data_IF_929909604371
#
_entry.id   IF_929909604371
#
_cell.length_a   1.000
_cell.length_b   1.000
_cell.length_c   1.000
_cell.angle_alpha   90.00
_cell.angle_beta   90.00
_cell.angle_gamma   90.00
#
_symmetry.space_group_name_H-M   'P 1'
#
loop_
_entity.id
_entity.type
_entity.pdbx_description
1 polymer ?
#
# COMPACT_ATOMS: atom_id res chain seq x y z
N UNK A 1 -2.78 51.08 -10.32
CA UNK A 1 -2.31 51.08 -9.77
C UNK A 1 -2.54 49.52 -8.52
N UNK A 2 -1.59 48.73 -8.61
CA UNK A 2 0.18 49.02 -8.95
C UNK A 2 0.50 49.84 -7.37
N UNK A 3 1.03 48.57 -6.45
CA UNK A 3 2.63 48.38 -7.50
C UNK A 3 2.72 46.37 -6.65
N UNK A 4 3.59 46.42 -7.36
CA UNK A 4 4.28 45.16 -7.26
C UNK A 4 5.70 45.23 -6.80
N UNK A 5 6.06 44.40 -6.39
CA UNK A 5 8.53 44.00 -6.65
C UNK A 5 8.77 44.19 -5.48
N UNK A 6 9.50 43.42 -4.88
CA UNK A 6 11.49 43.46 -5.19
C UNK A 6 12.13 42.21 -4.49
N UNK A 7 12.13 41.58 -4.99
CA UNK A 7 13.30 40.52 -5.16
C UNK A 7 15.31 40.60 -5.11
N UNK A 8 15.56 40.77 -4.09
CA UNK A 8 17.15 41.43 -4.30
C UNK A 8 17.87 40.18 -4.02
N UNK A 9 18.29 40.19 -5.80
CA UNK A 9 19.92 39.69 -5.70
C UNK A 9 20.58 40.64 -5.31
N UNK A 10 21.65 40.59 -5.01
CA UNK A 10 23.14 41.19 -5.45
C UNK A 10 24.17 39.81 -6.13
N UNK A 11 24.95 40.11 -7.32
CA UNK A 11 25.71 39.57 -7.73
C UNK A 11 26.77 40.45 -8.09
N UNK A 12 28.10 40.49 -7.82
CA UNK A 12 29.59 41.00 -8.36
C UNK A 12 30.83 39.99 -7.76
N UNK A 13 31.84 40.45 -8.94
CA UNK A 13 32.44 39.01 -9.24
C UNK A 13 34.05 39.76 -8.95
N UNK A 14 35.03 38.94 -9.75
CA UNK A 14 36.70 39.21 -10.21
C UNK A 14 37.04 38.45 -8.99
N UNK A 15 38.41 37.94 -9.24
CA UNK A 15 38.62 37.23 -10.31
C UNK A 15 39.67 35.64 -9.59
N UNK A 16 40.92 34.80 -10.52
CA UNK A 16 40.62 34.84 -11.49
C UNK A 16 41.27 33.48 -12.10
N UNK A 17 41.74 33.27 -13.45
CA UNK A 17 42.26 31.91 -14.30
C UNK A 17 43.78 31.14 -13.56
N UNK A 18 43.63 30.21 -13.61
CA UNK A 18 44.10 29.47 -14.67
C UNK A 18 44.46 27.64 -14.55
N UNK A 19 45.08 27.01 -15.45
CA UNK A 19 45.63 25.43 -15.50
C UNK A 19 44.63 24.63 -15.80
N UNK A 20 44.49 24.00 -16.94
CA UNK A 20 44.09 22.67 -17.32
C UNK A 20 45.23 21.30 -16.95
N UNK A 21 44.85 20.43 -16.57
CA UNK A 21 45.04 18.96 -16.34
C UNK A 21 43.85 17.66 -16.34
N UNK A 22 43.93 17.17 -17.89
CA UNK A 22 43.47 15.55 -17.84
C UNK A 22 44.15 14.72 -17.72
N UNK A 23 43.89 13.98 -16.42
CA UNK A 23 44.69 12.63 -15.90
C UNK A 23 43.86 11.90 -16.93
N UNK A 24 44.29 11.44 -18.04
CA UNK A 24 43.41 10.84 -18.82
C UNK A 24 44.14 8.82 -18.62
N UNK A 25 43.56 8.35 -17.70
CA UNK A 25 44.00 6.96 -17.13
C UNK A 25 44.43 6.21 -18.19
N UNK A 26 45.21 5.47 -18.40
CA UNK A 26 46.01 4.57 -19.59
C UNK A 26 45.16 3.40 -19.22
N UNK A 27 44.10 2.57 -20.26
CA UNK A 27 44.17 1.29 -20.06
C UNK A 27 45.20 0.24 -21.17
N UNK A 28 46.06 -0.25 -20.43
CA UNK A 28 46.74 -1.29 -20.80
C UNK A 28 46.42 -2.18 -22.29
N UNK A 29 47.30 -1.75 -23.06
CA UNK A 29 47.14 -2.45 -24.49
C UNK A 29 47.75 -4.09 -24.47
N UNK A 30 47.08 -5.20 -24.48
CA UNK A 30 47.90 -6.27 -24.47
C UNK A 30 48.09 -6.83 -25.66
N UNK A 31 49.01 -6.50 -26.81
CA UNK A 31 49.30 -7.10 -28.03
C UNK A 31 50.79 -7.68 -27.95
N UNK A 32 50.69 -9.07 -28.33
CA UNK A 32 51.82 -9.86 -28.73
C UNK A 32 52.65 -10.43 -27.53
N UNK A 33 52.49 -11.47 -27.43
CA UNK A 33 53.21 -12.83 -27.25
C UNK A 33 52.58 -13.96 -27.87
N UNK A 34 53.66 -14.85 -28.70
CA UNK A 34 52.69 -15.82 -29.70
C UNK A 34 53.12 -17.07 -28.97
N UNK A 35 51.33 -18.13 -28.67
CA UNK A 35 51.65 -19.02 -27.97
C UNK A 35 50.88 -20.23 -29.49
N UNK A 36 51.19 -21.64 -29.49
CA UNK A 36 50.39 -22.15 -30.46
C UNK A 36 48.96 -22.59 -30.11
N UNK A 37 48.37 -22.90 -31.08
CA UNK A 37 46.67 -23.01 -31.53
C UNK A 37 46.50 -24.41 -30.75
N UNK A 38 46.02 -24.54 -29.63
CA UNK A 38 45.37 -26.04 -29.26
C UNK A 38 44.03 -25.78 -29.14
N UNK A 39 43.18 -26.23 -29.77
CA UNK A 39 41.92 -26.20 -29.87
C UNK A 39 40.97 -26.96 -29.10
N UNK A 40 41.13 -26.67 -27.64
CA UNK A 40 40.42 -27.58 -26.50
C UNK A 40 38.93 -28.01 -26.85
N UNK A 41 38.50 -28.51 -26.43
CA UNK A 41 37.32 -28.75 -26.99
C UNK A 41 35.83 -28.25 -26.23
N UNK A 42 34.87 -27.51 -27.07
CA UNK A 42 34.16 -26.51 -26.51
C UNK A 42 33.52 -26.96 -25.13
N UNK A 43 33.67 -25.74 -24.39
CA UNK A 43 33.27 -26.22 -22.71
C UNK A 43 32.08 -26.87 -22.24
N UNK A 44 31.18 -27.16 -22.90
CA UNK A 44 29.93 -27.89 -22.78
C UNK A 44 29.90 -29.04 -23.48
N UNK A 45 30.71 -29.46 -24.22
CA UNK A 45 31.28 -31.19 -24.44
C UNK A 45 31.30 -32.20 -23.20
N UNK A 46 31.06 -33.28 -22.58
CA UNK A 46 31.30 -33.94 -21.99
C UNK A 46 32.25 -35.11 -22.66
N UNK A 47 32.66 -35.97 -22.26
CA UNK A 47 33.28 -37.41 -22.68
C UNK A 47 32.31 -38.62 -22.59
N UNK A 48 31.63 -39.05 -23.45
CA UNK A 48 30.75 -39.73 -23.91
C UNK A 48 29.54 -38.92 -24.11
N UNK A 49 29.49 -37.78 -24.46
CA UNK A 49 27.81 -37.11 -25.28
C UNK A 49 27.50 -38.04 -26.58
N UNK A 50 26.92 -38.42 -26.63
CA UNK A 50 26.18 -38.14 -27.66
C UNK A 50 24.90 -37.13 -28.33
N UNK A 51 24.44 -37.24 -29.77
CA UNK A 51 24.12 -36.32 -30.18
C UNK A 51 22.46 -36.29 -29.54
N UNK A 52 21.88 -36.94 -29.82
CA UNK A 52 20.88 -36.78 -29.17
C UNK A 52 20.97 -36.04 -27.50
N UNK A 53 21.30 -36.63 -26.25
CA UNK A 53 22.11 -36.15 -25.38
C UNK A 53 21.92 -34.65 -25.00
N UNK A 54 22.97 -34.36 -26.41
CA UNK A 54 23.24 -33.23 -26.29
C UNK A 54 22.20 -31.82 -26.96
N UNK A 55 21.45 -32.64 -27.85
CA UNK A 55 20.21 -32.06 -28.50
C UNK A 55 19.14 -31.65 -27.27
N UNK A 56 18.78 -32.56 -26.41
CA UNK A 56 18.39 -32.74 -25.52
C UNK A 56 18.54 -31.95 -24.16
N UNK A 57 19.60 -31.31 -23.91
CA UNK A 57 20.38 -30.50 -23.48
C UNK A 57 20.01 -28.88 -23.63
N UNK A 58 20.01 -28.61 -24.89
CA UNK A 58 19.82 -27.26 -26.17
C UNK A 58 18.38 -27.15 -25.63
N UNK A 59 17.46 -28.08 -25.76
CA UNK A 59 16.12 -27.78 -25.64
C UNK A 59 15.54 -27.49 -24.42
N UNK A 60 16.23 -28.20 -23.43
CA UNK A 60 15.43 -27.82 -21.66
C UNK A 60 16.52 -26.87 -21.33
N UNK A 61 17.95 -26.47 -22.12
CA UNK A 61 18.13 -24.84 -21.49
C UNK A 61 17.88 -23.93 -21.68
N UNK A 62 17.27 -24.02 -23.03
CA UNK A 62 16.47 -23.39 -24.52
C UNK A 62 15.33 -22.89 -23.34
N UNK A 63 13.85 -24.03 -23.34
CA UNK A 63 13.03 -23.93 -22.45
C UNK A 63 12.96 -23.73 -21.28
N UNK A 64 14.20 -23.94 -20.33
CA UNK A 64 14.47 -22.80 -18.98
C UNK A 64 14.55 -21.27 -19.51
N UNK A 65 15.51 -21.04 -20.20
CA UNK A 65 15.86 -19.86 -20.65
C UNK A 65 14.42 -18.59 -20.73
N UNK A 66 13.64 -19.36 -21.18
CA UNK A 66 12.33 -19.12 -22.18
C UNK A 66 11.44 -19.00 -20.75
N UNK A 67 11.38 -20.25 -20.02
CA UNK A 67 10.45 -19.87 -18.33
C UNK A 67 10.95 -18.73 -17.73
N UNK A 68 12.45 -18.64 -18.07
CA UNK A 68 13.01 -17.89 -16.87
C UNK A 68 12.52 -15.98 -17.44
N UNK A 69 12.85 -16.11 -19.17
CA UNK A 69 12.43 -14.59 -19.68
C UNK A 69 10.79 -14.48 -18.93
N UNK A 70 10.23 -15.36 -19.10
CA UNK A 70 8.35 -15.50 -19.28
C UNK A 70 8.29 -14.97 -17.77
N UNK A 71 8.97 -15.90 -16.82
CA UNK A 71 8.92 -14.89 -15.15
C UNK A 71 9.51 -13.64 -15.10
N UNK A 72 10.39 -13.22 -15.78
CA UNK A 72 11.16 -12.24 -15.97
C UNK A 72 10.38 -11.13 -16.17
N UNK A 73 9.35 -10.91 -17.19
CA UNK A 73 8.95 -10.19 -17.69
C UNK A 73 7.30 -10.21 -17.12
N UNK A 74 6.78 -11.16 -16.49
CA UNK A 74 5.97 -10.76 -15.65
C UNK A 74 5.98 -10.79 -14.50
N UNK A 75 7.02 -10.77 -13.70
CA UNK A 75 7.86 -10.00 -12.74
C UNK A 75 7.98 -8.74 -12.97
N UNK A 76 8.41 -8.14 -14.13
CA UNK A 76 8.36 -6.81 -14.79
C UNK A 76 7.22 -5.65 -15.07
N UNK A 77 6.23 -6.79 -15.12
CA UNK A 77 4.78 -5.79 -15.86
C UNK A 77 4.51 -5.49 -14.28
N UNK A 78 4.54 -3.58 -14.31
CA UNK A 78 4.29 -2.88 -13.39
C UNK A 78 2.88 -3.04 -12.64
N UNK A 79 2.49 -3.05 -11.47
CA UNK A 79 1.07 -3.30 -11.10
C UNK A 79 0.38 -2.01 -10.74
N UNK A 80 -1.12 -2.15 -11.04
CA UNK A 80 -2.05 -1.49 -11.33
C UNK A 80 -2.44 -1.31 -9.91
N UNK A 81 -2.62 -0.72 -8.94
CA UNK A 81 -3.03 -0.68 -7.30
C UNK A 81 -3.79 0.66 -7.68
N UNK A 82 -5.40 0.32 -6.71
CA UNK A 82 -5.86 1.32 -6.80
C UNK A 82 -6.31 1.44 -5.05
N UNK A 83 -6.55 2.39 -5.18
CA UNK A 83 -6.41 3.68 -4.03
C UNK A 83 -8.29 4.08 -3.64
N UNK A 84 -8.85 3.58 -2.58
CA UNK A 84 -10.36 4.64 -2.67
C UNK A 84 -10.20 5.64 -2.52
N UNK A 85 -11.11 7.20 -3.35
CA UNK A 85 -11.30 8.40 -2.99
C UNK A 85 -11.56 8.49 -1.45
N UNK A 86 -11.21 9.70 -0.59
CA UNK A 86 -11.72 10.38 0.42
C UNK A 86 -12.71 11.61 0.03
N UNK A 87 -13.79 11.16 0.21
CA UNK A 87 -14.71 12.31 -0.07
C UNK A 87 -14.58 13.56 0.82
N UNK A 88 -15.01 14.92 0.45
CA UNK A 88 -14.95 16.11 1.23
C UNK A 88 -16.86 16.48 0.85
N UNK A 89 -17.12 16.62 1.70
CA UNK A 89 -18.67 17.24 1.67
C UNK A 89 -18.47 19.03 2.25
N UNK A 90 -19.13 19.54 1.03
CA UNK A 90 -19.32 21.06 1.54
C UNK A 90 -19.52 21.15 2.48
N UNK A 91 -19.35 22.44 3.47
CA UNK A 91 -19.98 22.77 4.79
C UNK A 91 -21.06 23.94 4.08
N UNK A 92 -22.25 23.91 4.84
CA UNK A 92 -23.44 24.97 4.54
C UNK A 92 -23.04 26.00 4.57
N UNK A 93 -23.05 26.59 3.30
CA UNK A 93 -23.03 28.37 3.06
C UNK A 93 -21.28 28.72 2.17
N UNK A 94 -20.43 27.51 2.23
CA UNK A 94 -19.19 27.61 1.57
C UNK A 94 -19.09 27.98 0.23
N UNK A 95 -17.91 28.62 -0.43
CA UNK A 95 -17.74 29.49 -1.77
C UNK A 95 -17.11 28.73 -2.13
N UNK A 96 -16.63 28.70 -3.63
CA UNK A 96 -15.60 28.05 -4.01
C UNK A 96 -15.69 27.20 -4.37
N UNK A 97 -14.47 26.33 -4.40
CA UNK A 97 -14.05 24.70 -4.14
C UNK A 97 -14.52 24.08 -2.77
N UNK A 98 -14.83 24.40 -1.98
CA UNK A 98 -15.36 24.52 -0.71
C UNK A 98 -16.57 24.29 -0.88
N UNK A 99 -17.36 24.82 -2.02
CA UNK A 99 -18.97 24.42 -1.96
C UNK A 99 -19.20 23.26 -2.50
N UNK A 100 -18.45 22.47 -3.33
CA UNK A 100 -18.35 21.34 -3.83
C UNK A 100 -18.22 20.31 -3.39
N UNK A 101 -18.91 18.86 -3.37
CA UNK A 101 -17.86 17.69 -3.61
C UNK A 101 -16.89 17.22 -3.93
N UNK A 102 -16.14 17.42 -3.25
CA UNK A 102 -14.51 17.28 -3.79
C UNK A 102 -14.02 15.31 -3.45
N UNK A 103 -13.40 14.78 -4.63
CA UNK A 103 -12.70 13.43 -4.48
C UNK A 103 -11.72 13.84 -4.30
N UNK A 104 -10.64 13.37 -3.27
CA UNK A 104 -9.36 13.45 -3.47
C UNK A 104 -8.45 11.91 -2.70
N UNK A 105 -6.99 11.84 -3.08
CA UNK A 105 -6.01 11.06 -2.50
C UNK A 105 -5.54 11.95 -1.51
N UNK A 106 -4.56 10.83 -0.77
CA UNK A 106 -3.83 11.46 0.30
C UNK A 106 -2.51 11.27 -0.31
N UNK A 107 -1.42 12.22 -0.30
CA UNK A 107 -0.46 12.17 -0.76
C UNK A 107 0.90 10.89 0.18
N UNK A 108 0.41 10.98 1.70
CA UNK A 108 1.40 10.01 1.77
C UNK A 108 0.98 8.48 1.83
N UNK A 109 -0.26 7.92 1.32
CA UNK A 109 -0.69 6.98 1.11
C UNK A 109 -0.56 6.38 0.04
N UNK A 110 -0.87 7.39 -0.99
CA UNK A 110 -0.20 6.93 -2.31
C UNK A 110 1.79 7.12 -2.49
N UNK A 111 2.02 7.83 -1.86
CA UNK A 111 3.73 7.49 -1.93
C UNK A 111 4.52 6.10 -1.44
N UNK A 112 3.62 6.52 0.14
CA UNK A 112 3.77 5.00 0.10
C UNK A 112 3.79 3.37 -0.22
N UNK A 113 2.47 3.14 -1.15
CA UNK A 113 2.16 1.70 -1.51
C UNK A 113 3.06 2.76 -3.35
N UNK A 114 3.47 3.76 -3.73
CA UNK A 114 4.10 3.75 -4.55
C UNK A 114 5.91 3.59 -4.57
N UNK A 115 6.78 3.84 -3.47
CA UNK A 115 7.23 2.96 -3.00
C UNK A 115 7.98 1.76 -3.52
N UNK A 116 7.26 0.64 -4.47
CA UNK A 116 7.20 -0.32 -4.56
C UNK A 116 7.16 -0.87 -6.33
N UNK A 117 7.46 0.51 -6.66
CA UNK A 117 7.66 0.70 -8.51
C UNK A 117 6.19 0.21 -8.97
N UNK A 118 4.98 0.45 -8.11
CA UNK A 118 3.26 0.25 -8.72
C UNK A 118 2.99 1.45 -9.34
N UNK A 119 1.64 1.43 -10.53
CA UNK A 119 0.79 3.02 -10.82
C UNK A 119 -0.13 2.40 -9.54
N UNK A 120 -0.18 3.97 -9.05
CA UNK A 120 -1.24 4.11 -8.03
C UNK A 120 -2.27 4.85 -8.90
N UNK A 121 -3.52 4.31 -8.47
CA UNK A 121 -4.58 4.55 -9.35
C UNK A 121 -5.89 5.41 -8.43
N UNK A 122 -6.33 6.08 -8.24
CA UNK A 122 -7.42 6.92 -7.31
C UNK A 122 -8.28 6.41 -8.24
N UNK A 123 -9.39 5.36 -7.46
CA UNK A 123 -11.09 5.11 -7.72
C UNK A 123 -11.91 5.84 -7.16
N UNK A 124 -12.51 6.65 -8.53
CA UNK A 124 -13.61 7.84 -7.89
C UNK A 124 -14.86 7.24 -7.74
N UNK A 125 -15.71 7.64 -6.80
CA UNK A 125 -17.29 7.26 -6.29
C UNK A 125 -17.73 7.38 -7.66
N UNK A 126 -17.99 6.14 -8.08
CA UNK A 126 -19.17 6.04 -9.32
C UNK A 126 -20.75 6.63 -8.95
N UNK A 127 -20.98 7.96 -8.54
CA UNK A 127 -22.34 8.41 -8.59
C UNK A 127 -22.93 8.18 -9.85
N UNK A 128 -24.37 7.36 -9.16
CA UNK A 128 -25.38 7.16 -10.06
C UNK A 128 -26.19 7.57 -10.85
N UNK A 129 -26.44 9.28 -9.51
CA UNK A 129 -27.43 10.42 -9.18
C UNK A 129 -26.78 11.55 -9.27
N UNK A 130 -25.81 11.44 -10.33
CA UNK A 130 -24.76 12.73 -10.15
C UNK A 130 -25.93 13.66 -11.60
N UNK A 131 -25.73 14.52 -11.72
CA UNK A 131 -25.95 15.44 -13.08
C UNK A 131 -25.47 15.39 -14.54
N UNK A 132 -24.66 14.63 -14.73
CA UNK A 132 -24.03 13.99 -15.84
C UNK A 132 -24.45 12.99 -16.29
N UNK A 133 -24.12 11.93 -17.66
CA UNK A 133 -25.09 10.61 -17.62
C UNK A 133 -24.32 9.69 -17.13
N UNK A 134 -25.02 8.90 -16.55
CA UNK A 134 -24.26 8.09 -15.68
C UNK A 134 -23.32 6.61 -16.94
N UNK A 135 -22.19 6.49 -16.62
CA UNK A 135 -21.45 5.74 -17.39
C UNK A 135 -22.01 4.07 -17.08
N UNK A 136 -21.42 3.35 -18.13
CA UNK A 136 -21.57 2.13 -18.16
C UNK A 136 -20.30 1.47 -17.10
N UNK A 137 -20.01 2.15 -16.93
CA UNK A 137 -17.99 1.88 -15.70
C UNK A 137 -18.68 1.33 -14.15
N UNK A 138 -18.84 0.43 -13.81
CA UNK A 138 -18.73 0.14 -12.35
C UNK A 138 -17.81 -0.23 -11.63
N UNK A 139 -17.82 -0.48 -10.37
CA UNK A 139 -16.74 -0.60 -9.04
C UNK A 139 -16.08 -1.65 -10.07
N UNK A 140 -16.59 -2.83 -10.42
CA UNK A 140 -16.73 -4.19 -11.12
C UNK A 140 -15.53 -3.95 -12.53
N UNK A 141 -15.89 -2.98 -12.76
CA UNK A 141 -14.70 -2.21 -13.68
C UNK A 141 -13.46 -2.58 -13.41
N UNK A 142 -13.21 -1.63 -12.04
CA UNK A 142 -11.96 -1.47 -11.72
C UNK A 142 -11.29 -2.59 -10.97
N UNK A 143 -11.91 -3.59 -10.22
CA UNK A 143 -12.14 -4.72 -10.26
C UNK A 143 -11.24 -5.29 -11.36
N UNK A 144 -11.97 -5.47 -12.15
CA UNK A 144 -11.01 -5.96 -13.46
C UNK A 144 -9.32 -5.48 -13.69
N UNK A 145 -9.51 -4.41 -13.71
CA UNK A 145 -8.41 -3.64 -14.69
C UNK A 145 -7.49 -3.22 -13.60
N UNK A 146 -7.47 -3.21 -12.18
CA UNK A 146 -6.16 -3.22 -11.23
C UNK A 146 -6.24 -4.37 -10.42
N UNK A 147 -4.95 -4.41 -10.00
CA UNK A 147 -4.26 -5.87 -9.46
C UNK A 147 -4.92 -5.89 -7.86
N UNK A 148 -4.90 -4.63 -7.01
CA UNK A 148 -5.52 -4.89 -5.24
C UNK A 148 -5.92 -3.52 -5.65
N UNK A 149 -6.30 -3.37 -4.16
CA UNK A 149 -7.37 -2.17 -3.56
C UNK A 149 -6.60 -1.92 -2.03
N UNK A 150 -6.64 -0.82 -2.06
CA UNK A 150 -5.86 0.46 -0.48
C UNK A 150 -6.98 0.74 -0.88
N UNK A 151 -7.87 0.79 0.83
CA UNK A 151 -8.74 1.83 1.54
C UNK A 151 -7.88 2.69 2.37
N UNK A 152 -8.05 3.22 2.34
CA UNK A 152 -7.34 4.87 2.88
C UNK A 152 -7.83 5.32 4.15
N UNK A 153 -7.36 5.85 5.14
CA UNK A 153 -8.10 6.38 6.31
C UNK A 153 -8.78 7.32 6.10
N UNK A 154 -9.63 8.05 7.20
CA UNK A 154 -10.37 9.79 6.63
C UNK A 154 -11.36 8.93 7.71
N UNK A 155 -12.49 9.98 7.26
CA UNK A 155 -13.85 10.13 8.46
C UNK A 155 -14.27 8.98 8.73
N UNK A 156 -15.21 9.27 10.01
CA UNK A 156 -15.63 7.51 10.48
C UNK A 156 -16.30 6.82 10.16
N UNK A 157 -16.80 5.61 10.05
CA UNK A 157 -17.60 4.64 9.25
C UNK A 157 -18.93 5.01 10.26
N UNK A 158 -19.97 5.10 9.11
CA UNK A 158 -21.11 5.73 9.76
C UNK A 158 -21.87 4.40 10.92
N UNK A 159 -22.34 4.81 11.90
CA UNK A 159 -22.60 3.64 12.58
C UNK A 159 -23.79 2.65 12.13
N UNK A 160 -24.91 3.61 11.04
CA UNK A 160 -25.98 2.76 10.55
C UNK A 160 -25.42 1.69 9.77
N UNK A 161 -24.42 1.54 9.04
CA UNK A 161 -23.73 0.62 8.36
C UNK A 161 -23.28 -0.66 9.41
N UNK A 162 -23.53 -0.63 10.30
CA UNK A 162 -23.00 -1.73 11.30
C UNK A 162 -24.53 -1.89 12.02
N UNK A 163 -25.34 -1.34 11.65
CA UNK A 163 -26.37 -1.48 12.28
C UNK A 163 -27.32 -0.71 13.72
N UNK A 164 -26.15 0.33 13.92
CA UNK A 164 -26.13 0.84 15.21
C UNK A 164 -26.89 2.25 14.46
N UNK A 165 -27.00 3.25 16.17
CA UNK A 165 -27.22 4.77 15.92
C UNK A 165 -25.79 5.82 15.97
N UNK A 166 -25.55 6.82 16.04
CA UNK A 166 -24.66 7.28 16.53
C UNK A 166 -25.26 7.88 17.78
N UNK A 167 -24.39 7.33 18.78
CA UNK A 167 -24.02 7.83 20.29
C UNK A 167 -23.76 9.48 20.67
N UNK A 168 -23.38 9.90 19.38
CA UNK A 168 -23.20 11.42 19.65
C UNK A 168 -23.84 11.92 17.78
N UNK A 169 -23.96 12.93 18.18
CA UNK A 169 -24.45 13.35 16.16
C UNK A 169 -22.93 13.99 15.42
N UNK A 170 -21.87 14.03 16.31
CA UNK A 170 -20.83 14.42 15.41
C UNK A 170 -19.79 13.47 15.07
N UNK A 171 -20.94 11.61 15.53
CA UNK A 171 -19.77 10.87 15.25
C UNK A 171 -21.20 9.91 14.24
N UNK A 172 -21.58 10.65 13.25
CA UNK A 172 -22.40 10.66 12.63
C UNK A 172 -21.85 9.76 11.38
N UNK A 173 -20.59 9.52 10.75
CA UNK A 173 -19.60 9.19 10.01
C UNK A 173 -20.00 9.54 8.32
N UNK A 174 -19.68 8.89 7.93
CA UNK A 174 -19.18 9.09 6.16
C UNK A 174 -20.37 8.07 5.55
N UNK A 175 -21.57 7.92 5.57
CA UNK A 175 -22.69 6.81 4.88
C UNK A 175 -22.31 7.06 3.60
N UNK A 176 -22.13 7.85 2.29
CA UNK A 176 -21.89 7.91 1.25
C UNK A 176 -20.67 7.21 0.72
N UNK A 177 -19.94 7.59 1.60
CA UNK A 177 -18.17 6.76 1.57
C UNK A 177 -18.37 4.94 1.66
N UNK A 178 -19.16 5.18 2.66
CA UNK A 178 -19.56 3.67 3.34
C UNK A 178 -19.46 2.34 2.13
N UNK A 179 -21.16 3.34 1.47
CA UNK A 179 -21.62 2.32 0.73
C UNK A 179 -20.66 2.22 -0.66
N UNK A 180 -19.96 3.29 -1.16
CA UNK A 180 -18.59 2.86 -2.18
C UNK A 180 -17.75 2.06 -1.90
N UNK A 181 -17.25 2.43 -0.68
CA UNK A 181 -15.91 1.36 -0.44
C UNK A 181 -16.13 -0.03 0.06
N UNK A 182 -17.81 0.07 0.54
CA UNK A 182 -18.33 -1.69 0.93
C UNK A 182 -18.45 -2.36 -0.67
N UNK A 183 -19.17 -1.27 -1.86
CA UNK A 183 -19.11 -1.96 -3.33
C UNK A 183 -17.85 -2.22 -3.62
N UNK A 184 -16.81 -1.56 -3.44
CA UNK A 184 -15.38 -1.33 -3.79
C UNK A 184 -15.01 -2.87 -3.23
N UNK A 185 -14.89 -3.02 -2.13
CA UNK A 185 -14.22 -4.44 -1.14
C UNK A 185 -14.71 -5.65 -1.83
N UNK A 186 -16.15 -5.71 -2.26
CA UNK A 186 -17.06 -6.23 -2.28
C UNK A 186 -16.33 -7.28 -3.70
N UNK A 187 -16.56 -6.05 -4.85
CA UNK A 187 -15.73 -6.37 -5.89
C UNK A 187 -14.46 -7.03 -6.56
N UNK A 188 -13.58 -6.67 -5.71
CA UNK A 188 -12.22 -6.72 -5.43
C UNK A 188 -11.98 -8.37 -4.68
N UNK A 189 -13.12 -8.50 -3.84
CA UNK A 189 -12.76 -10.06 -2.92
C UNK A 189 -13.52 -11.04 -3.89
N UNK A 190 -14.78 -11.07 -4.86
CA UNK A 190 -15.07 -11.42 -5.72
C UNK A 190 -14.13 -11.99 -6.59
N UNK A 191 -13.46 -10.91 -6.96
CA UNK A 191 -12.73 -11.13 -8.12
C UNK A 191 -11.02 -11.64 -7.78
N UNK A 192 -11.76 -12.37 -5.99
CA UNK A 192 -10.21 -12.88 -5.49
C UNK A 192 -9.18 -11.92 -5.47
N UNK A 193 -9.26 -10.52 -5.72
CA UNK A 193 -7.79 -10.01 -5.42
C UNK A 193 -7.92 -9.12 -4.28
N UNK A 194 -6.09 -8.67 -3.80
CA UNK A 194 -5.78 -8.54 -2.79
C UNK A 194 -6.49 -7.02 -1.93
N UNK A 195 -7.02 -7.00 -1.29
CA UNK A 195 -7.29 -5.35 -0.29
C UNK A 195 -6.58 -5.36 1.45
N UNK A 196 -6.00 -4.13 0.73
CA UNK A 196 -5.15 -3.67 2.03
C UNK A 196 -6.38 -2.67 2.85
N UNK A 197 -6.74 -2.44 3.74
CA UNK A 197 -7.37 -1.34 4.94
C UNK A 197 -6.50 -0.91 5.42
N UNK A 198 -6.42 0.81 5.84
CA UNK A 198 -5.67 1.67 6.88
C UNK A 198 -6.42 2.31 7.39
N UNK A 199 -6.58 2.57 8.97
CA UNK A 199 -7.52 3.00 9.44
C UNK A 199 -8.92 2.85 9.52
N UNK A 200 -9.51 3.53 9.37
CA UNK A 200 -10.88 3.26 8.63
C UNK A 200 -11.53 2.51 7.60
N UNK A 201 -10.01 1.94 6.98
CA UNK A 201 -10.18 0.70 5.77
C UNK A 201 -10.24 -0.42 6.48
N UNK A 202 -8.96 -0.59 7.72
CA UNK A 202 -9.67 -1.57 8.89
C UNK A 202 -10.86 -2.10 9.22
N UNK A 203 -11.19 -0.99 9.47
CA UNK A 203 -12.56 -1.10 10.29
C UNK A 203 -13.94 -1.20 9.52
N UNK A 204 -13.33 -0.58 8.27
CA UNK A 204 -14.88 -0.80 7.07
C UNK A 204 -14.92 -2.50 6.76
N UNK A 205 -13.42 -3.36 6.73
CA UNK A 205 -13.29 -4.18 6.35
C UNK A 205 -14.00 -4.89 7.69
N UNK A 206 -13.74 -4.72 8.73
CA UNK A 206 -14.51 -5.71 10.00
C UNK A 206 -16.17 -5.16 9.68
N UNK A 207 -16.41 -4.36 9.64
CA UNK A 207 -17.52 -4.40 8.85
C UNK A 207 -18.43 -4.78 7.97
N UNK A 208 -17.80 -4.67 6.27
CA UNK A 208 -18.35 -5.62 5.61
C UNK A 208 -18.34 -7.11 6.26
N UNK A 209 -17.62 -7.69 7.01
CA UNK A 209 -18.00 -8.86 6.94
C UNK A 209 -19.21 -9.46 8.48
N UNK A 210 -19.52 -8.22 8.57
CA UNK A 210 -20.68 -8.04 10.01
C UNK A 210 -20.14 -7.86 11.11
N UNK A 211 -19.55 -7.60 11.10
CA UNK A 211 -18.56 -7.02 12.70
C UNK A 211 -19.49 -4.91 13.06
N UNK A 212 -18.90 -4.94 14.02
CA UNK A 212 -19.51 -3.56 14.82
C UNK A 212 -18.17 -2.96 14.81
N UNK A 213 -18.22 -1.60 15.64
CA UNK A 213 -16.93 -0.93 15.87
C UNK A 213 -17.60 -0.32 17.46
N UNK A 214 -16.52 0.03 18.20
CA UNK A 214 -16.40 1.19 19.42
C UNK A 214 -16.71 2.70 18.09
N UNK A 215 -17.63 3.40 19.00
CA UNK A 215 -18.27 4.58 17.95
C UNK A 215 -17.00 5.49 18.64
N UNK A 216 -16.71 5.08 19.71
CA UNK A 216 -15.45 6.20 20.47
C UNK A 216 -14.95 5.40 21.61
N UNK A 217 -13.51 5.01 21.48
CA UNK A 217 -12.93 4.09 22.53
C UNK A 217 -12.53 5.16 23.95
N UNK A 218 -12.57 6.24 23.74
CA UNK A 218 -12.82 6.93 25.06
C UNK A 218 -13.82 6.80 26.09
N UNK A 219 -15.07 6.90 25.07
CA UNK A 219 -16.36 6.78 25.91
C UNK A 219 -16.78 5.40 26.15
N UNK A 220 -16.55 4.52 24.90
CA UNK A 220 -16.92 3.32 24.92
C UNK A 220 -15.85 2.24 25.82
N UNK A 221 -14.96 2.67 25.89
CA UNK A 221 -13.78 2.07 26.73
C UNK A 221 -12.59 2.97 27.84
N UNK A 222 -13.42 3.31 28.68
CA UNK A 222 -12.79 4.28 29.17
C UNK A 222 -11.32 4.27 30.56
N UNK A 223 -10.76 2.61 30.21
CA UNK A 223 -9.59 2.54 30.74
C UNK A 223 -8.94 2.28 29.63
N UNK A 224 -9.26 2.05 28.62
CA UNK A 224 -7.97 1.95 27.34
C UNK A 224 -6.77 3.11 27.66
N UNK A 225 -6.12 2.76 26.50
CA UNK A 225 -5.19 3.96 26.34
C UNK A 225 -5.46 5.29 25.71
N UNK A 226 -5.25 6.65 25.51
CA UNK A 226 -5.63 7.03 24.39
C UNK A 226 -4.73 6.24 23.24
N UNK A 227 -5.66 6.97 22.28
CA UNK A 227 -5.79 6.35 20.64
C UNK A 227 -6.17 7.71 19.68
N UNK A 228 -6.45 8.71 20.31
CA UNK A 228 -5.98 9.80 19.65
C UNK A 228 -5.82 10.57 20.33
N UNK A 229 -4.79 11.75 20.22
CA UNK A 229 -4.28 12.95 21.30
C UNK A 229 -4.13 14.10 20.36
N UNK A 230 -3.84 15.20 20.75
CA UNK A 230 -3.71 16.66 20.38
C UNK A 230 -2.30 16.82 19.38
N UNK A 231 -1.26 15.60 20.18
CA UNK A 231 0.11 15.70 19.18
C UNK A 231 -0.39 15.16 17.78
N UNK A 232 -0.90 14.48 17.65
CA UNK A 232 -1.72 13.83 16.39
C UNK A 232 -0.86 13.04 15.76
N UNK A 233 0.11 13.10 14.74
CA UNK A 233 1.25 12.37 13.74
C UNK A 233 1.97 11.91 14.80
N UNK A 234 2.67 12.86 16.17
CA UNK A 234 3.56 11.84 17.12
C UNK A 234 2.43 10.94 17.99
N UNK A 235 1.39 10.98 17.88
CA UNK A 235 0.87 9.93 19.26
C UNK A 235 1.20 8.04 18.45
N UNK A 236 1.78 7.60 19.69
CA UNK A 236 2.16 6.28 19.92
C UNK A 236 1.54 5.39 20.64
N UNK A 237 1.41 3.95 20.49
CA UNK A 237 1.51 3.06 21.01
C UNK A 237 2.17 1.59 21.16
N UNK A 238 2.48 0.61 22.00
CA UNK A 238 2.81 -0.52 21.79
C UNK A 238 1.56 -1.41 20.98
N UNK A 239 2.09 -2.20 20.41
CA UNK A 239 1.10 -3.42 20.01
C UNK A 239 2.10 -4.56 19.82
N UNK A 240 1.25 -6.05 20.12
CA UNK A 240 1.73 -7.42 20.46
C UNK A 240 1.20 -8.30 19.22
N UNK A 241 1.71 -9.32 18.67
CA UNK A 241 1.26 -10.19 17.56
C UNK A 241 0.35 -11.38 18.21
N UNK A 242 -0.72 -11.86 18.15
CA UNK A 242 -1.58 -12.70 18.71
C UNK A 242 -0.20 -14.34 17.96
N UNK A 243 -0.68 -14.70 18.73
CA UNK A 243 0.22 -16.44 18.83
C UNK A 243 0.01 -16.98 17.17
N UNK A 244 0.82 -17.12 16.40
CA UNK A 244 0.54 -17.83 15.14
C UNK A 244 -0.42 -16.90 14.17
N UNK A 245 -0.45 -15.61 14.28
CA UNK A 245 -1.14 -14.67 13.70
C UNK A 245 -0.21 -14.89 12.19
N UNK A 246 -0.83 -13.85 11.18
CA UNK A 246 -0.02 -14.32 9.41
C UNK A 246 0.78 -13.18 9.99
N UNK A 247 0.51 -12.08 9.78
CA UNK A 247 1.07 -10.48 10.13
C UNK A 247 2.36 -10.43 11.33
N UNK A 248 2.40 -11.31 12.29
CA UNK A 248 4.07 -11.52 13.55
C UNK A 248 4.69 -12.46 12.75
N UNK A 249 4.69 -13.78 11.76
CA UNK A 249 5.32 -14.37 10.64
C UNK A 249 5.69 -13.67 9.87
N UNK A 250 5.56 -12.19 9.35
CA UNK A 250 6.67 -11.26 8.36
C UNK A 250 7.51 -10.47 9.39
N UNK A 251 7.14 -10.56 10.50
CA UNK A 251 8.31 -9.63 11.60
C UNK A 251 9.00 -10.79 12.95
N UNK A 252 9.22 -11.83 12.43
CA UNK A 252 9.76 -13.05 12.77
C UNK A 252 10.48 -12.72 14.44
N UNK A 253 11.33 -11.75 14.20
CA UNK A 253 11.96 -10.97 15.57
C UNK A 253 11.46 -9.81 16.77
N UNK A 254 10.22 -10.06 15.97
CA UNK A 254 9.43 -8.91 16.77
C UNK A 254 7.95 -9.36 17.56
N UNK A 255 8.68 -9.55 18.66
CA UNK A 255 7.64 -9.86 19.72
C UNK A 255 6.16 -9.14 20.48
N UNK A 256 7.10 -7.23 20.61
CA UNK A 256 6.40 -5.92 20.07
C UNK A 256 6.45 -5.15 19.50
N UNK A 257 6.14 -4.55 19.05
CA UNK A 257 6.26 -3.27 17.95
C UNK A 257 5.77 -2.01 18.50
N UNK A 258 6.18 -0.60 17.75
CA UNK A 258 5.50 0.27 18.11
C UNK A 258 4.52 0.79 17.25
N UNK A 259 3.78 1.63 17.14
CA UNK A 259 2.92 2.07 15.80
C UNK A 259 2.38 3.39 16.28
N UNK A 260 2.17 4.31 14.73
CA UNK A 260 1.61 5.29 15.23
C UNK A 260 0.15 5.36 15.41
N UNK A 261 -0.71 6.60 16.47
CA UNK A 261 -2.07 6.57 16.59
C UNK A 261 -3.55 7.80 16.44
N UNK A 262 -3.91 7.43 15.56
CA UNK A 262 -4.63 8.62 15.27
C UNK A 262 -6.27 8.54 14.83
N UNK A 263 -6.71 7.85 16.09
CA UNK A 263 -8.35 6.80 15.25
C UNK A 263 -9.03 6.77 16.84
N UNK A 264 -10.23 7.24 17.16
CA UNK A 264 -11.01 7.09 18.35
C UNK A 264 -12.15 6.10 18.26
N UNK A 265 -12.88 5.61 16.66
CA UNK A 265 -12.99 4.35 16.73
C UNK A 265 -12.12 3.45 16.43
N UNK A 266 -12.88 2.40 16.69
CA UNK A 266 -11.54 1.05 16.86
C UNK A 266 -12.70 -0.29 16.65
N UNK A 267 -12.33 -1.30 16.03
CA UNK A 267 -13.20 -2.80 16.18
C UNK A 267 -13.47 -3.11 17.69
N UNK A 268 -14.82 -3.94 17.26
CA UNK A 268 -15.52 -4.36 18.78
C UNK A 268 -15.79 -5.98 18.48
N UNK A 269 -16.74 -6.11 17.69
CA UNK A 269 -17.41 -7.18 17.78
C UNK A 269 -16.85 -7.88 16.62
N UNK A 270 -16.10 -8.73 15.63
CA UNK A 270 -15.19 -9.32 14.94
C UNK A 270 -16.25 -9.57 13.45
N UNK A 271 -16.21 -9.35 12.31
CA UNK A 271 -16.98 -9.88 11.30
C UNK A 271 -16.81 -11.75 11.18
N UNK A 272 -17.35 -11.94 10.54
CA UNK A 272 -17.53 -13.79 10.13
C UNK A 272 -15.98 -13.94 9.08
N UNK A 273 -15.70 -14.98 9.61
CA UNK A 273 -14.03 -15.30 9.44
C UNK A 273 -13.02 -14.74 9.34
N UNK A 274 -13.06 -13.23 10.16
CA UNK A 274 -12.27 -12.45 10.82
C UNK A 274 -11.31 -13.05 11.96
N UNK A 275 -9.89 -12.85 11.81
CA UNK A 275 -9.16 -13.09 12.93
C UNK A 275 -8.30 -11.67 13.46
N UNK A 276 -7.66 -11.52 14.24
CA UNK A 276 -7.35 -10.81 15.00
C UNK A 276 -5.63 -10.73 14.68
N UNK A 277 -4.75 -9.92 13.88
CA UNK A 277 -3.40 -10.25 13.90
C UNK A 277 -2.79 -9.42 14.63
N UNK A 278 -3.07 -8.57 14.84
CA UNK A 278 -2.22 -7.74 16.14
C UNK A 278 -3.13 -7.01 17.07
N UNK A 279 -2.43 -6.62 18.61
CA UNK A 279 -3.86 -5.95 19.34
C UNK A 279 -3.13 -4.96 20.21
N UNK A 280 -3.69 -3.26 20.49
CA UNK A 280 -3.02 -2.95 21.40
C UNK A 280 -2.34 -2.96 22.77
N UNK A 281 -1.69 -2.74 23.81
CA UNK A 281 -0.90 -3.39 24.95
C UNK A 281 -1.09 -2.26 25.91
N UNK A 282 -1.19 -1.60 26.77
CA UNK A 282 -2.22 -3.44 27.67
C UNK A 282 -3.85 -3.35 27.65
N UNK A 283 -4.28 -2.50 27.12
CA UNK A 283 -5.85 -2.38 26.50
C UNK A 283 -6.38 -3.15 25.79
N UNK A 284 -5.66 -4.19 25.09
CA UNK A 284 -6.28 -5.33 24.06
C UNK A 284 -6.95 -4.54 23.00
N UNK A 285 -7.01 -3.31 22.34
CA UNK A 285 -8.02 -3.02 21.73
C UNK A 285 -6.83 -3.60 19.97
N UNK A 286 -8.24 -3.81 19.29
CA UNK A 286 -7.82 -4.57 18.28
C UNK A 286 -7.12 -3.98 16.75
N UNK A 287 -5.87 -3.73 16.55
CA UNK A 287 -4.87 -2.94 15.73
C UNK A 287 -4.88 -3.69 14.60
N UNK A 288 -5.23 -4.90 14.43
CA UNK A 288 -4.83 -5.08 13.23
C UNK A 288 -5.85 -6.64 12.76
N UNK A 289 -6.45 -7.16 11.60
CA UNK A 289 -7.33 -7.91 11.19
C UNK A 289 -7.20 -9.18 9.67
N UNK A 290 -7.27 -9.65 9.60
CA UNK A 290 -7.02 -11.23 8.36
C UNK A 290 -8.63 -11.33 8.18
N UNK A 291 -8.97 -11.35 6.98
CA UNK A 291 -10.22 -12.15 6.43
C UNK A 291 -9.59 -13.49 6.08
N UNK A 292 -10.22 -14.93 6.55
CA UNK A 292 -9.30 -15.55 6.45
C UNK A 292 -9.85 -16.59 4.77
N UNK A 293 -10.81 -15.68 4.50
CA UNK A 293 -11.26 -17.21 2.99
C UNK A 293 -10.75 -16.61 1.88
N UNK A 294 -10.26 -15.65 1.45
CA UNK A 294 -9.00 -14.95 0.23
C UNK A 294 -7.58 -14.79 0.63
N UNK A 295 -6.46 -15.30 -0.32
CA UNK A 295 -5.17 -15.08 -0.53
C UNK A 295 -5.05 -13.67 0.74
N UNK A 296 -5.19 -12.49 0.18
CA UNK A 296 -4.91 -11.58 1.01
C UNK A 296 -6.03 -10.14 1.03
N UNK A 297 -6.44 -10.12 2.30
CA UNK A 297 -7.45 -9.46 2.82
C UNK A 297 -7.01 -8.82 4.60
N UNK A 298 -6.73 -7.77 4.53
CA UNK A 298 -6.31 -7.30 5.53
C UNK A 298 -6.17 -6.01 6.15
N UNK A 299 -6.64 -5.54 7.53
CA UNK A 299 -6.82 -4.47 7.59
C UNK A 299 -5.71 -3.63 9.01
N UNK A 300 -4.94 -2.81 8.76
CA UNK A 300 -4.46 -2.27 10.03
C UNK A 300 -4.70 -1.20 10.53
N UNK A 301 -5.09 -0.84 11.67
CA UNK A 301 -5.69 0.30 12.61
C UNK A 301 -4.45 1.62 12.95
N UNK A 302 -3.38 1.70 12.56
CA UNK A 302 -3.05 2.39 12.20
C UNK A 302 -1.96 2.64 10.84
N UNK A 303 -1.11 3.61 10.70
CA UNK A 303 -1.33 4.63 9.35
C UNK A 303 0.37 4.36 9.28
N UNK A 304 0.66 2.72 8.20
CA UNK A 304 2.25 2.65 8.08
C UNK A 304 2.93 3.71 6.66
N UNK A 305 1.74 4.51 6.53
CA UNK A 305 2.34 5.66 5.13
C UNK A 305 3.30 6.68 6.27
N UNK A 306 2.74 6.88 7.66
CA UNK A 306 3.83 7.97 8.37
C UNK A 306 4.94 7.13 8.64
N UNK A 307 4.70 5.51 8.39
CA UNK A 307 5.92 5.06 9.45
C UNK A 307 7.47 5.52 7.79
N UNK A 308 8.15 6.18 8.59
CA UNK A 308 9.51 6.79 7.57
C UNK A 308 10.32 5.64 7.56
N UNK A 309 10.80 5.18 6.61
CA UNK A 309 12.41 4.10 5.97
C UNK A 309 13.18 4.50 6.87
N UNK A 310 13.58 3.91 7.84
CA UNK A 310 14.45 4.55 9.04
C UNK A 310 14.39 5.07 10.38
N UNK A 311 12.99 5.15 10.38
CA UNK A 311 12.66 5.93 11.81
C UNK A 311 13.10 4.78 13.02
N UNK A 312 13.50 4.83 13.63
CA UNK A 312 13.94 4.25 14.74
C UNK A 312 13.03 3.33 15.20
N UNK A 313 12.02 3.93 15.70
CA UNK A 313 10.65 4.13 17.20
C UNK A 313 9.59 3.22 16.59
N UNK A 314 9.69 3.22 15.07
CA UNK A 314 8.52 2.53 14.68
C UNK A 314 8.38 1.07 13.60
N UNK A 315 7.72 0.49 13.41
CA UNK A 315 7.64 -0.76 12.87
C UNK A 315 7.50 -0.40 11.74
N UNK A 316 8.66 -1.23 11.08
CA UNK A 316 8.79 -1.15 9.58
C UNK A 316 8.00 -1.87 8.67
N UNK A 317 6.27 -0.93 8.17
CA UNK A 317 5.77 -2.42 7.63
C UNK A 317 5.54 -2.34 5.83
N UNK A 318 7.24 -2.12 5.61
CA UNK A 318 7.83 -2.69 4.52
C UNK A 318 7.48 -4.20 4.41
N UNK A 319 7.16 -5.20 4.70
CA UNK A 319 7.13 -6.68 4.60
C UNK A 319 5.53 -7.04 4.38
N UNK A 320 4.45 -5.85 5.20
CA UNK A 320 2.87 -6.14 4.95
C UNK A 320 2.54 -5.53 3.72
N UNK A 321 3.66 -4.32 2.39
CA UNK A 321 3.31 -4.16 1.52
C UNK A 321 3.72 -4.86 0.45
N UNK A 322 4.59 -5.32 0.41
CA UNK A 322 5.76 -6.42 0.04
C UNK A 322 4.61 -7.88 -0.14
N UNK A 323 3.91 -8.15 0.82
CA UNK A 323 3.14 -9.53 1.31
C UNK A 323 1.52 -8.92 0.04
N UNK A 324 1.53 -8.11 0.51
CA UNK A 324 0.08 -7.64 -0.51
C UNK A 324 0.40 -7.43 -2.13
N UNK A 325 1.41 -6.42 -2.68
CA UNK A 325 2.17 -6.54 -3.94
C UNK A 325 2.11 -7.99 -4.14
N UNK A 326 2.44 -8.97 -3.50
CA UNK A 326 3.07 -10.31 -3.83
C UNK A 326 1.72 -11.07 -4.04
N UNK A 327 0.73 -10.85 -3.39
CA UNK A 327 -0.83 -11.37 -3.72
C UNK A 327 -1.19 -10.64 -4.82
N UNK A 328 -0.87 -9.44 -5.59
CA UNK A 328 -1.48 -9.04 -6.84
C UNK A 328 -1.09 -9.51 -7.79
N UNK A 329 0.64 -9.84 -7.40
CA UNK A 329 1.25 -10.10 -8.50
C UNK A 329 0.93 -12.17 -8.98
N UNK A 330 0.31 -12.55 -7.70
CA UNK A 330 -0.28 -14.25 -8.11
C UNK A 330 -2.29 -14.12 -8.66
N UNK A 331 -2.67 -13.38 -8.22
CA UNK A 331 -4.06 -12.77 -9.10
C UNK A 331 -4.04 -12.31 -9.93
N UNK A 332 -2.97 -11.89 -10.21
CA UNK A 332 -3.35 -11.10 -11.96
C UNK A 332 -3.24 -12.02 -12.96
N UNK A 333 -4.37 -12.11 -13.98
CA UNK A 333 -4.74 -13.02 -15.14
C UNK A 333 -4.33 -12.18 -16.11
#
# INVERSE_FOLDING_TARGET
MAEDDQIKRNDDPTADVDERRETRVRVPDRRASGGQTARGPARYLRDGDNAVALAGRVITSRFRSLRERFNRDFMQRTLHIGVSARIFHPATGAKGLLSKNLQYLEESIAQWVMSRDVLVFMIPTVNTNGLLHPSNITLRHYARHLDGLVLQGGADVAPQTYSETPTKPEWSGDRARDVYELELLHEFVDAGKPVLGVCRGCQLINVAFGGTLHQDVATDMPEALPHVHDVYDAHRHAIVFPKGSSLGRMFPKVERAMVNSIHHQAVKDLGRDIRIEAMSEPDGIIEAIRYQRANFVMGLQWHPEFHRAGGVDLLDCTPVLDEFLRAARETRL
#
